data_IF_034312374646
#
_entry.id   IF_034312374646
#
_cell.length_a   1.000
_cell.length_b   1.000
_cell.length_c   1.000
_cell.angle_alpha   90.00
_cell.angle_beta   90.00
_cell.angle_gamma   90.00
#
_symmetry.space_group_name_H-M   'P 1'
#
loop_
_entity.id
_entity.type
_entity.pdbx_description
1 polymer ?
#
# COMPACT_ATOMS: atom_id res chain seq x y z
N UNK A 1 47.47 -36.90 -30.66
CA UNK A 1 46.51 -37.12 -30.56
C UNK A 1 46.74 -35.97 -28.28
N UNK A 2 47.22 -34.67 -28.48
CA UNK A 2 47.48 -34.57 -27.17
C UNK A 2 47.28 -32.53 -27.55
N UNK A 3 45.86 -32.32 -27.09
CA UNK A 3 45.50 -31.06 -26.47
C UNK A 3 44.42 -30.80 -26.17
N UNK A 4 43.51 -31.96 -25.85
CA UNK A 4 42.48 -32.25 -24.51
C UNK A 4 42.55 -32.04 -23.60
N UNK A 5 43.51 -32.11 -23.05
CA UNK A 5 44.16 -31.54 -21.88
C UNK A 5 43.75 -30.32 -21.15
N UNK A 6 44.66 -29.06 -22.10
CA UNK A 6 44.46 -27.62 -22.10
C UNK A 6 43.02 -26.69 -22.16
N UNK A 7 42.94 -27.47 -23.48
CA UNK A 7 41.76 -27.36 -23.83
C UNK A 7 40.50 -27.38 -22.96
N UNK A 8 40.16 -28.27 -22.42
CA UNK A 8 39.38 -28.44 -21.20
C UNK A 8 39.68 -27.79 -20.01
N UNK A 9 40.61 -27.82 -19.69
CA UNK A 9 40.75 -26.93 -18.13
C UNK A 9 40.89 -24.78 -18.89
N UNK A 10 40.99 -24.67 -20.14
CA UNK A 10 40.55 -23.19 -20.53
C UNK A 10 38.87 -23.40 -20.68
N UNK A 11 37.94 -24.02 -21.22
CA UNK A 11 36.88 -24.55 -20.80
C UNK A 11 35.94 -24.30 -19.43
N UNK A 12 36.27 -25.04 -18.95
CA UNK A 12 36.30 -25.18 -17.68
C UNK A 12 36.23 -23.85 -16.79
N UNK A 13 37.64 -23.07 -16.94
CA UNK A 13 37.62 -21.63 -16.09
C UNK A 13 36.73 -20.70 -17.11
N UNK A 14 36.50 -20.60 -18.40
CA UNK A 14 35.50 -19.73 -18.53
C UNK A 14 33.82 -20.14 -18.14
N UNK A 15 33.73 -21.84 -18.58
CA UNK A 15 32.46 -21.83 -17.75
C UNK A 15 32.16 -21.76 -16.34
N UNK A 16 33.40 -21.81 -15.35
CA UNK A 16 32.87 -21.10 -14.10
C UNK A 16 33.06 -19.81 -13.74
N UNK A 17 33.88 -18.69 -14.39
CA UNK A 17 33.86 -17.58 -14.69
C UNK A 17 32.34 -17.22 -14.99
N UNK A 18 31.57 -17.67 -16.00
CA UNK A 18 30.42 -17.30 -16.74
C UNK A 18 29.63 -18.04 -15.43
N UNK A 19 29.48 -18.68 -14.91
CA UNK A 19 28.63 -19.18 -14.04
C UNK A 19 28.62 -18.53 -12.85
N UNK A 20 29.64 -18.01 -12.47
CA UNK A 20 30.11 -16.92 -11.08
C UNK A 20 29.67 -15.76 -11.63
N UNK A 21 29.45 -14.93 -12.65
CA UNK A 21 28.86 -13.51 -12.92
C UNK A 21 27.26 -13.94 -13.21
N UNK A 22 26.49 -15.18 -13.97
CA UNK A 22 25.37 -15.54 -13.26
C UNK A 22 24.63 -15.31 -12.26
N UNK A 23 25.54 -16.28 -11.26
CA UNK A 23 25.17 -16.62 -9.64
C UNK A 23 24.66 -14.83 -9.28
N UNK A 24 25.97 -14.24 -9.29
CA UNK A 24 25.64 -12.73 -8.73
C UNK A 24 24.78 -12.14 -8.97
N UNK A 25 24.31 -11.80 -10.47
CA UNK A 25 23.55 -11.39 -10.98
C UNK A 25 22.07 -12.05 -10.37
N UNK A 26 21.73 -13.47 -10.46
CA UNK A 26 20.30 -14.14 -9.98
C UNK A 26 20.23 -13.96 -8.43
N UNK A 27 21.13 -13.89 -7.85
CA UNK A 27 20.93 -13.31 -5.99
C UNK A 27 20.28 -11.96 -6.01
N UNK A 28 21.16 -10.90 -6.81
CA UNK A 28 20.49 -9.70 -6.72
C UNK A 28 19.30 -9.64 -7.26
N UNK A 29 18.72 -10.45 -8.44
CA UNK A 29 17.21 -10.07 -8.56
C UNK A 29 16.51 -10.23 -7.88
N UNK A 30 16.78 -11.78 -7.30
CA UNK A 30 15.91 -12.60 -6.43
C UNK A 30 16.03 -11.69 -5.05
N UNK A 31 17.01 -10.87 -4.82
CA UNK A 31 16.74 -10.03 -3.60
C UNK A 31 16.05 -8.75 -3.89
N UNK A 32 15.58 -8.55 -5.05
CA UNK A 32 14.75 -7.12 -5.62
C UNK A 32 13.72 -8.00 -5.29
N UNK A 33 13.62 -9.13 -5.73
CA UNK A 33 11.88 -9.67 -5.92
C UNK A 33 11.45 -10.11 -4.33
N UNK A 34 11.85 -10.46 -3.26
CA UNK A 34 12.02 -11.24 -2.48
C UNK A 34 11.44 -9.22 -1.20
N UNK A 35 12.15 -8.27 -1.57
CA UNK A 35 11.84 -6.92 -1.06
C UNK A 35 10.85 -6.60 -1.66
N UNK A 36 10.27 -6.22 -3.05
CA UNK A 36 9.37 -6.31 -3.22
C UNK A 36 7.47 -6.91 -3.17
N UNK A 37 7.87 -8.28 -2.66
CA UNK A 37 7.00 -9.52 -2.11
C UNK A 37 6.66 -8.95 -0.39
N UNK A 38 7.69 -8.60 -0.01
CA UNK A 38 7.56 -7.96 1.75
C UNK A 38 6.81 -6.60 1.33
N UNK A 39 7.28 -5.70 0.44
CA UNK A 39 6.67 -4.36 0.58
C UNK A 39 4.93 -4.45 0.16
N UNK A 40 4.72 -5.13 -0.78
CA UNK A 40 3.54 -5.64 -1.20
C UNK A 40 2.44 -6.27 0.02
N UNK A 41 3.22 -7.78 0.72
CA UNK A 41 2.42 -8.27 2.15
C UNK A 41 2.24 -7.09 3.13
N UNK A 42 3.46 -6.08 3.62
CA UNK A 42 3.13 -4.89 4.35
C UNK A 42 2.05 -3.94 3.75
N UNK A 43 1.96 -3.69 2.68
CA UNK A 43 0.98 -2.58 2.37
C UNK A 43 -0.39 -3.85 2.21
N UNK A 44 -0.94 -4.71 1.94
CA UNK A 44 -1.96 -5.71 1.87
C UNK A 44 -2.19 -5.80 3.42
N UNK A 45 -1.30 -5.93 4.16
CA UNK A 45 -1.72 -6.16 5.80
C UNK A 45 -2.17 -4.64 6.34
N UNK A 46 -1.88 -3.46 5.86
CA UNK A 46 -2.45 -2.40 6.66
C UNK A 46 -3.96 -1.84 5.84
N UNK A 47 -3.42 -2.30 4.16
CA UNK A 47 -5.06 -2.50 3.47
C UNK A 47 -5.97 -3.07 4.28
N UNK A 48 -5.83 -4.24 4.84
CA UNK A 48 -6.90 -5.19 5.19
C UNK A 48 -7.25 -4.11 7.05
N UNK A 49 -5.90 -3.83 7.78
CA UNK A 49 -6.26 -2.74 9.24
C UNK A 49 -6.83 -2.15 8.78
N UNK A 50 -7.25 -0.89 7.32
CA UNK A 50 -7.64 -0.13 7.07
C UNK A 50 -9.37 -0.05 6.48
N UNK A 51 -9.60 0.25 7.60
CA UNK A 51 -11.34 0.12 7.10
C UNK A 51 -12.17 1.55 8.02
N UNK A 52 -13.36 2.26 6.85
CA UNK A 52 -13.98 2.86 7.23
C UNK A 52 -15.67 2.71 6.77
N UNK A 53 -16.36 2.92 7.64
CA UNK A 53 -18.30 2.69 7.90
C UNK A 53 -18.46 3.81 7.76
N UNK A 54 -19.60 4.03 7.37
CA UNK A 54 -20.26 4.60 7.28
C UNK A 54 -21.45 4.90 8.61
N UNK A 55 -21.26 5.91 10.12
CA UNK A 55 -22.08 5.79 11.09
C UNK A 55 -23.01 6.70 10.73
N UNK A 56 -24.05 5.97 10.04
CA UNK A 56 -25.32 6.30 10.13
C UNK A 56 -26.12 5.92 8.63
N UNK A 57 -27.52 6.72 8.06
CA UNK A 57 -28.27 6.59 7.48
C UNK A 57 -28.10 6.73 6.32
N UNK A 58 -27.59 5.81 5.33
CA UNK A 58 -27.50 6.29 3.91
C UNK A 58 -28.74 7.64 3.24
N UNK A 59 -29.84 6.79 3.83
CA UNK A 59 -30.77 7.27 2.98
C UNK A 59 -31.21 9.07 3.25
N UNK A 60 -30.74 8.83 4.64
CA UNK A 60 -31.53 10.31 5.40
C UNK A 60 -30.13 10.99 6.22
N UNK A 61 -29.77 11.52 4.83
CA UNK A 61 -28.09 12.69 5.47
C UNK A 61 -28.53 13.86 6.17
N UNK A 62 -27.90 14.14 7.12
CA UNK A 62 -28.03 16.03 7.59
C UNK A 62 -27.87 17.03 6.56
N UNK A 63 -28.66 17.83 6.24
CA UNK A 63 -28.30 18.79 5.25
C UNK A 63 -28.89 20.33 6.37
N UNK A 64 -27.86 20.65 6.38
CA UNK A 64 -28.04 22.18 6.61
C UNK A 64 -28.74 23.22 5.32
N UNK A 65 -29.41 24.40 6.16
CA UNK A 65 -29.84 25.22 5.34
C UNK A 65 -28.95 25.92 5.12
N UNK A 66 -28.23 25.87 4.91
CA UNK A 66 -26.88 26.83 4.74
C UNK A 66 -26.40 26.29 3.40
N UNK A 67 -26.75 24.74 2.79
CA UNK A 67 -26.09 24.17 1.88
C UNK A 67 -24.70 22.92 2.09
N UNK A 68 -24.85 22.73 3.40
CA UNK A 68 -24.40 22.43 3.82
C UNK A 68 -24.17 20.30 3.89
N UNK A 69 -23.78 19.49 3.49
CA UNK A 69 -24.20 17.92 3.97
C UNK A 69 -23.26 17.51 4.61
N UNK A 70 -23.41 16.44 5.91
CA UNK A 70 -22.55 16.48 6.91
C UNK A 70 -23.20 14.73 7.10
N UNK A 71 -21.86 13.90 6.69
CA UNK A 71 -21.65 12.62 6.57
C UNK A 71 -21.06 12.06 8.27
N UNK A 72 -21.18 10.99 8.92
CA UNK A 72 -20.52 10.51 9.77
C UNK A 72 -19.54 9.13 9.47
N UNK A 73 -18.76 9.43 9.48
CA UNK A 73 -17.86 8.10 9.47
C UNK A 73 -16.87 7.53 10.40
N UNK A 74 -16.91 5.97 10.92
CA UNK A 74 -16.12 5.31 11.37
C UNK A 74 -15.51 4.53 11.08
N UNK A 75 -14.23 4.69 12.19
CA UNK A 75 -13.26 3.82 11.78
C UNK A 75 -13.34 2.80 12.15
N UNK A 76 -14.00 1.75 11.27
CA UNK A 76 -14.11 0.37 11.47
C UNK A 76 -12.98 -0.96 11.51
N UNK A 77 -11.90 -0.17 10.95
CA UNK A 77 -10.65 -0.53 11.09
C UNK A 77 -10.04 -1.07 12.38
N UNK A 78 -8.72 -1.05 12.75
CA UNK A 78 -7.62 -1.28 13.69
C UNK A 78 -6.02 -0.12 13.32
N UNK A 79 -6.60 0.32 12.19
CA UNK A 79 -5.18 1.61 12.21
C UNK A 79 -5.60 2.72 12.66
N UNK A 80 -5.18 3.58 12.86
CA UNK A 80 -4.96 4.85 12.94
C UNK A 80 -5.57 5.87 11.84
N UNK A 81 -6.22 6.18 11.56
CA UNK A 81 -6.52 6.83 10.07
C UNK A 81 -6.10 8.40 10.03
N UNK A 82 -5.71 8.86 8.65
CA UNK A 82 -5.07 10.61 8.84
C UNK A 82 -6.86 11.02 8.08
N UNK A 83 -7.18 12.13 8.56
CA UNK A 83 -7.95 12.83 8.24
C UNK A 83 -8.08 13.85 7.08
N UNK A 84 -6.43 14.36 6.69
CA UNK A 84 -6.41 15.02 6.04
C UNK A 84 -5.56 14.76 4.43
N UNK A 85 -6.03 13.63 4.39
CA UNK A 85 -5.60 12.77 3.44
C UNK A 85 -7.04 11.95 2.85
N UNK A 86 -8.06 12.11 3.21
CA UNK A 86 -9.44 11.86 3.04
C UNK A 86 -9.49 12.77 1.75
N UNK A 87 -10.00 11.40 0.81
CA UNK A 87 -10.97 12.27 -0.43
C UNK A 87 -12.04 11.96 -0.83
N UNK A 88 -13.14 12.95 -0.64
CA UNK A 88 -14.27 12.90 -0.91
C UNK A 88 -14.91 12.71 -1.91
N UNK A 89 -15.88 11.88 -2.72
CA UNK A 89 -16.33 11.80 -4.30
C UNK A 89 -18.23 11.95 -3.73
N UNK A 90 -18.41 12.38 -4.77
CA UNK A 90 -19.66 13.03 -4.77
C UNK A 90 -20.21 12.81 -6.30
N UNK A 91 -21.47 11.65 -6.68
CA UNK A 91 -21.47 11.43 -7.99
C UNK A 91 -20.45 11.02 -8.94
N UNK A 92 -19.34 10.89 -8.25
CA UNK A 92 -17.96 10.43 -9.67
C UNK A 92 -16.98 11.79 -9.25
N UNK A 93 -17.36 12.71 -8.64
CA UNK A 93 -16.85 14.09 -9.06
C UNK A 93 -16.11 13.89 -7.39
N UNK A 94 -14.56 14.28 -7.53
CA UNK A 94 -13.60 14.54 -6.71
C UNK A 94 -14.29 16.07 -6.10
N UNK A 95 -14.10 16.19 -4.48
CA UNK A 95 -14.71 17.21 -3.97
C UNK A 95 -13.24 17.75 -3.36
N UNK A 96 -12.49 18.68 -3.86
CA UNK A 96 -11.77 19.54 -3.45
C UNK A 96 -11.74 20.78 -2.71
N UNK A 97 -12.70 21.53 -2.41
CA UNK A 97 -12.83 22.39 -2.23
C UNK A 97 -13.99 22.72 -1.05
N UNK A 98 -14.24 23.33 0.17
CA UNK A 98 -15.34 23.37 1.04
C UNK A 98 -15.47 21.84 2.19
N UNK A 99 -14.58 21.08 1.80
CA UNK A 99 -14.27 19.68 2.64
C UNK A 99 -13.72 19.63 4.08
N UNK A 100 -14.36 19.42 4.90
CA UNK A 100 -13.91 19.67 6.21
C UNK A 100 -14.34 18.62 7.27
N UNK A 101 -13.18 17.80 8.27
CA UNK A 101 -13.24 16.64 8.32
C UNK A 101 -12.64 16.93 9.96
N UNK A 102 -13.52 16.54 10.56
CA UNK A 102 -13.03 16.79 12.46
C UNK A 102 -13.52 15.27 13.52
N UNK A 103 -12.37 14.50 14.08
CA UNK A 103 -12.80 13.51 15.14
C UNK A 103 -13.65 14.35 16.29
N UNK A 104 -14.72 13.28 16.17
CA UNK A 104 -15.76 14.44 17.63
C UNK A 104 -15.33 14.32 18.47
N UNK A 105 -14.63 13.24 19.62
CA UNK A 105 -14.15 13.04 20.42
C UNK A 105 -13.15 13.82 20.72
N UNK A 106 -12.35 14.14 19.02
CA UNK A 106 -10.85 15.01 18.93
C UNK A 106 -10.24 13.97 19.27
N UNK A 107 -8.55 14.33 19.11
CA UNK A 107 -7.68 13.74 18.99
C UNK A 107 -7.00 12.76 17.50
N UNK A 108 -7.15 11.72 17.66
CA UNK A 108 -6.42 10.81 16.59
C UNK A 108 -7.57 10.11 16.20
N UNK A 109 -7.71 9.62 15.11
CA UNK A 109 -9.09 8.59 14.42
C UNK A 109 -8.46 7.20 14.53
N UNK A 110 -8.46 7.00 15.91
CA UNK A 110 -8.79 5.55 16.30
C UNK A 110 -9.60 5.03 16.14
N UNK A 111 -9.47 3.44 16.37
CA UNK A 111 -10.45 2.02 15.81
C UNK A 111 -11.64 2.71 16.99
N UNK A 112 -12.63 2.39 16.29
CA UNK A 112 -14.33 2.95 16.82
C UNK A 112 -14.56 4.42 17.00
N UNK A 113 -13.77 5.06 16.25
CA UNK A 113 -13.99 6.45 16.41
C UNK A 113 -15.08 7.10 15.09
N UNK A 114 -15.50 8.54 15.68
CA UNK A 114 -16.12 8.47 14.78
C UNK A 114 -15.63 10.12 14.20
N UNK A 115 -15.77 10.54 12.94
CA UNK A 115 -15.15 12.21 12.05
C UNK A 115 -16.27 12.14 11.31
#
# INVERSE_FOLDING_TARGET
MADGGATSFIMLVTALLVAGSVSTFLIAEWGDVARSMEVERRAQAIDAETDVSLAGDPGNVRYSLTGQIQFYLMNSGNAVLDESTMVVLIDGVQQTSNVTTTVLNGGDWSSGEVA
#
